data_IF_159587851043
#
_entry.id   IF_159587851043
#
_cell.length_a   1.000
_cell.length_b   1.000
_cell.length_c   1.000
_cell.angle_alpha   90.00
_cell.angle_beta   90.00
_cell.angle_gamma   90.00
#
_symmetry.space_group_name_H-M   'P 1'
#
loop_
_entity.id
_entity.type
_entity.pdbx_description
1 polymer ?
#
# COMPACT_ATOMS: atom_id res chain seq x y z
N UNK A 1 -88.71 -19.69 -44.82
CA UNK A 1 -89.18 -19.27 -42.78
C UNK A 1 -87.24 -18.99 -43.25
N UNK A 2 -86.88 -18.16 -43.02
CA UNK A 2 -85.65 -17.54 -42.38
C UNK A 2 -85.25 -17.35 -41.08
N UNK A 3 -83.68 -17.65 -40.66
CA UNK A 3 -83.81 -18.45 -39.50
C UNK A 3 -82.41 -17.16 -39.43
N UNK A 4 -82.08 -16.12 -38.58
CA UNK A 4 -81.39 -14.98 -38.44
C UNK A 4 -80.22 -15.15 -37.60
N UNK A 5 -78.88 -15.05 -37.99
CA UNK A 5 -78.11 -15.20 -37.42
C UNK A 5 -77.46 -14.10 -36.47
N UNK A 6 -77.74 -14.23 -34.81
CA UNK A 6 -77.01 -12.94 -34.22
C UNK A 6 -75.55 -13.18 -34.10
N UNK A 7 -75.03 -12.23 -34.23
CA UNK A 7 -73.56 -11.87 -34.29
C UNK A 7 -73.08 -11.45 -32.43
N UNK A 8 -72.42 -12.21 -31.98
CA UNK A 8 -71.72 -11.94 -30.86
C UNK A 8 -70.50 -10.84 -31.05
N UNK A 9 -70.77 -9.70 -30.59
CA UNK A 9 -69.54 -8.58 -30.60
C UNK A 9 -69.15 -8.99 -29.23
N UNK A 10 -67.58 -9.29 -29.13
CA UNK A 10 -66.50 -8.96 -27.96
C UNK A 10 -65.44 -7.73 -27.82
N UNK A 11 -64.98 -7.48 -26.91
CA UNK A 11 -65.07 -6.40 -26.58
C UNK A 11 -63.68 -5.41 -27.10
N UNK A 12 -64.12 -4.39 -27.02
CA UNK A 12 -62.37 -2.77 -27.71
C UNK A 12 -61.79 -3.13 -26.66
N UNK A 13 -60.60 -3.37 -27.08
CA UNK A 13 -59.23 -3.25 -26.13
C UNK A 13 -58.81 -1.57 -26.21
N UNK A 14 -58.85 -1.10 -25.03
CA UNK A 14 -57.92 0.55 -25.51
C UNK A 14 -56.44 0.33 -25.43
N UNK A 15 -56.07 1.35 -26.14
CA UNK A 15 -54.24 1.62 -26.33
C UNK A 15 -53.66 1.76 -24.95
N UNK A 16 -52.81 0.23 -24.79
CA UNK A 16 -51.57 0.49 -23.57
C UNK A 16 -50.76 1.84 -23.95
N UNK A 17 -50.66 2.62 -22.87
CA UNK A 17 -49.75 3.35 -23.20
C UNK A 17 -48.04 3.08 -22.86
N UNK A 18 -47.52 2.73 -24.01
CA UNK A 18 -46.30 2.22 -23.79
C UNK A 18 -44.98 3.11 -23.52
N UNK A 19 -44.85 4.54 -23.50
CA UNK A 19 -44.01 4.95 -23.58
C UNK A 19 -42.95 5.63 -23.05
N UNK A 20 -43.63 5.53 -21.44
CA UNK A 20 -43.26 5.86 -20.61
C UNK A 20 -42.28 5.03 -19.27
N UNK A 21 -42.21 3.48 -19.93
CA UNK A 21 -41.27 2.45 -19.15
C UNK A 21 -40.04 2.36 -19.77
N UNK A 22 -39.38 3.54 -20.50
CA UNK A 22 -38.49 2.90 -21.30
C UNK A 22 -37.09 4.24 -20.89
N UNK A 23 -37.64 5.40 -20.19
CA UNK A 23 -36.47 6.40 -19.59
C UNK A 23 -35.84 6.27 -18.59
N UNK A 24 -36.97 5.92 -17.43
CA UNK A 24 -36.63 5.16 -16.08
C UNK A 24 -34.85 4.74 -15.97
N UNK A 25 -35.22 3.62 -16.96
CA UNK A 25 -33.97 2.29 -16.97
C UNK A 25 -32.52 3.35 -17.28
N UNK A 26 -32.52 4.03 -17.92
CA UNK A 26 -31.42 4.60 -18.63
C UNK A 26 -30.39 5.84 -17.38
N UNK A 27 -31.66 6.04 -16.55
CA UNK A 27 -30.83 7.06 -15.22
C UNK A 27 -30.09 5.91 -14.07
N UNK A 28 -31.30 5.05 -14.01
CA UNK A 28 -30.59 4.07 -12.90
C UNK A 28 -29.16 3.07 -13.31
N UNK A 29 -28.92 2.95 -14.40
CA UNK A 29 -28.27 2.66 -15.11
C UNK A 29 -26.88 3.18 -15.21
N UNK A 30 -27.05 4.67 -15.82
CA UNK A 30 -25.44 5.94 -15.42
C UNK A 30 -25.47 6.21 -14.25
N UNK A 31 -26.05 6.01 -13.31
CA UNK A 31 -25.84 6.48 -11.90
C UNK A 31 -25.17 5.48 -11.37
N UNK A 32 -25.30 4.03 -11.39
CA UNK A 32 -24.29 3.17 -10.77
C UNK A 32 -23.13 3.32 -11.64
N UNK A 33 -22.72 3.13 -12.35
CA UNK A 33 -21.49 3.05 -13.12
C UNK A 33 -21.16 4.69 -12.47
N UNK A 34 -21.41 5.41 -12.41
CA UNK A 34 -20.81 6.81 -11.69
C UNK A 34 -20.18 6.32 -10.54
N UNK A 35 -21.21 5.64 -9.71
CA UNK A 35 -20.12 5.55 -8.18
C UNK A 35 -19.21 3.96 -8.34
N UNK A 36 -19.51 3.46 -9.19
CA UNK A 36 -18.32 2.17 -8.92
C UNK A 36 -17.45 2.93 -9.47
N UNK A 37 -17.42 3.70 -10.23
CA UNK A 37 -15.94 4.27 -10.53
C UNK A 37 -15.46 5.76 -9.76
N UNK A 38 -16.22 6.30 -8.85
CA UNK A 38 -15.77 7.14 -7.91
C UNK A 38 -15.36 6.26 -6.85
N UNK A 39 -15.78 5.06 -6.14
CA UNK A 39 -14.71 4.43 -5.20
C UNK A 39 -14.11 3.50 -5.71
N UNK A 40 -14.14 3.63 -7.31
CA UNK A 40 -12.33 2.21 -7.26
C UNK A 40 -11.39 3.29 -8.04
N UNK A 41 -11.41 4.48 -7.61
CA UNK A 41 -10.23 5.06 -7.72
C UNK A 41 -9.42 5.09 -6.71
N UNK A 42 -8.53 4.11 -7.04
CA UNK A 42 -7.52 4.17 -5.82
C UNK A 42 -6.14 4.71 -5.64
N UNK A 43 -6.00 5.60 -5.33
CA UNK A 43 -4.89 6.48 -5.47
C UNK A 43 -3.82 6.05 -6.23
N UNK A 44 -3.33 6.12 -7.22
CA UNK A 44 -2.01 6.22 -7.94
C UNK A 44 -0.76 6.65 -7.60
N UNK A 45 -0.95 6.38 -6.33
CA UNK A 45 0.94 6.31 -5.41
C UNK A 45 1.35 5.68 -6.29
N UNK A 46 2.65 5.99 -6.97
CA UNK A 46 4.08 6.02 -7.06
C UNK A 46 4.88 5.29 -6.23
N UNK A 47 5.02 5.01 -5.03
CA UNK A 47 5.62 4.96 -3.63
C UNK A 47 4.44 4.52 -2.62
N UNK A 48 4.44 3.29 -1.55
CA UNK A 48 4.31 2.76 -0.63
C UNK A 48 4.61 3.28 0.76
N UNK A 49 4.62 3.43 1.65
CA UNK A 49 5.10 3.89 2.94
C UNK A 49 4.80 3.70 4.25
N UNK A 50 5.63 3.64 5.43
CA UNK A 50 5.15 3.20 6.46
C UNK A 50 6.51 4.01 6.85
N UNK A 51 6.33 5.26 8.38
CA UNK A 51 7.05 6.21 8.60
C UNK A 51 6.76 6.06 9.90
N UNK A 52 7.40 6.02 11.11
CA UNK A 52 7.97 5.73 12.17
C UNK A 52 7.28 5.13 12.98
N UNK A 53 7.44 3.92 12.10
CA UNK A 53 6.93 2.85 12.71
C UNK A 53 7.51 2.16 13.91
N UNK A 54 6.83 1.97 15.39
CA UNK A 54 7.56 1.53 16.67
C UNK A 54 7.46 0.46 16.45
N UNK A 55 8.59 -0.02 16.67
CA UNK A 55 9.11 -1.50 16.66
C UNK A 55 9.67 -1.97 18.00
N UNK A 56 9.74 -1.46 19.08
CA UNK A 56 10.43 -1.03 20.52
C UNK A 56 9.86 0.04 21.37
N UNK A 57 9.68 -0.21 22.35
CA UNK A 57 9.37 0.97 23.31
C UNK A 57 9.45 -0.06 24.54
N UNK A 58 10.85 0.62 25.45
CA UNK A 58 11.20 0.63 26.96
C UNK A 58 11.56 2.25 27.51
N UNK A 59 12.01 1.80 28.60
CA UNK A 59 12.11 2.61 29.42
C UNK A 59 13.10 4.28 29.07
N UNK A 60 14.16 3.86 28.81
CA UNK A 60 15.47 4.10 28.07
C UNK A 60 15.88 4.44 26.18
N UNK A 61 14.92 3.84 25.52
CA UNK A 61 14.92 3.51 24.16
C UNK A 61 13.83 2.89 23.81
N UNK A 62 13.49 3.62 22.90
CA UNK A 62 12.23 3.33 21.46
C UNK A 62 12.82 3.50 20.20
N UNK A 63 12.55 2.31 19.48
CA UNK A 63 13.46 2.05 18.43
C UNK A 63 12.00 2.49 17.39
N UNK A 64 12.09 3.18 16.34
CA UNK A 64 11.25 3.16 15.06
C UNK A 64 12.32 2.71 13.98
N UNK A 65 11.57 2.38 12.75
CA UNK A 65 12.01 2.30 11.35
C UNK A 65 10.95 2.85 10.25
N UNK A 66 11.23 2.95 9.16
CA UNK A 66 11.04 3.18 7.59
C UNK A 66 10.66 2.46 7.25
N UNK A 67 9.84 1.77 6.33
CA UNK A 67 10.06 0.96 5.05
C UNK A 67 9.07 1.33 3.93
N UNK A 68 10.13 1.83 2.80
CA UNK A 68 9.23 2.31 1.72
C UNK A 68 9.56 1.54 0.20
N UNK A 69 8.34 1.12 -0.80
CA UNK A 69 8.58 0.65 -1.86
C UNK A 69 8.53 1.35 -3.09
N UNK A 70 8.65 1.65 -3.86
CA UNK A 70 8.22 2.59 -5.38
C UNK A 70 9.04 1.73 -6.41
N UNK A 71 7.80 1.87 -7.50
CA UNK A 71 8.02 1.63 -8.79
C UNK A 71 8.46 2.41 -10.04
N UNK A 72 8.93 2.09 -10.77
CA UNK A 72 9.56 3.18 -12.21
C UNK A 72 8.36 3.61 -12.62
N UNK A 73 7.64 4.58 -12.60
CA UNK A 73 7.13 5.10 -13.46
C UNK A 73 7.14 6.04 -14.92
N UNK A 74 7.38 5.83 -16.09
CA UNK A 74 7.44 6.78 -16.66
C UNK A 74 6.88 8.27 -16.43
N UNK A 75 7.54 9.03 -16.62
CA UNK A 75 7.85 10.21 -16.14
C UNK A 75 7.90 11.16 -14.64
N UNK A 76 7.65 10.82 -13.76
CA UNK A 76 7.99 10.17 -12.82
C UNK A 76 9.28 9.58 -11.83
N UNK A 77 9.49 10.33 -10.28
CA UNK A 77 10.52 10.13 -9.99
C UNK A 77 10.69 8.76 -8.93
N UNK A 78 10.72 8.10 -9.17
CA UNK A 78 10.49 6.31 -9.03
C UNK A 78 11.71 5.54 -10.08
N UNK A 79 12.63 4.70 -9.21
CA UNK A 79 13.71 3.34 -9.69
C UNK A 79 13.46 2.56 -9.53
N UNK A 80 12.22 2.00 -8.99
CA UNK A 80 11.95 0.48 -8.33
C UNK A 80 13.16 0.48 -7.09
N UNK A 81 12.53 1.51 -6.35
CA UNK A 81 13.79 1.61 -4.91
C UNK A 81 13.02 0.60 -4.10
N UNK A 82 13.39 0.38 -3.19
CA UNK A 82 13.34 -0.08 -1.34
C UNK A 82 14.12 0.69 -0.37
N UNK A 83 13.44 1.13 0.76
CA UNK A 83 13.49 1.70 1.58
C UNK A 83 13.48 1.62 2.76
N UNK A 84 14.88 1.25 3.69
CA UNK A 84 14.84 1.25 4.90
C UNK A 84 15.54 2.40 5.89
N UNK A 85 15.02 2.60 7.23
CA UNK A 85 15.67 3.75 8.28
C UNK A 85 15.62 3.12 9.43
N UNK A 86 16.29 2.76 10.18
CA UNK A 86 16.12 3.10 11.52
C UNK A 86 16.55 4.26 12.75
N UNK A 87 15.80 4.32 13.42
CA UNK A 87 15.62 5.65 14.42
C UNK A 87 15.75 5.28 15.90
N UNK A 88 16.56 5.84 16.83
CA UNK A 88 16.35 5.49 18.25
C UNK A 88 16.51 6.99 18.60
N UNK A 89 15.27 6.60 19.61
CA UNK A 89 14.25 7.68 20.47
C UNK A 89 14.52 7.58 22.31
N UNK A 90 14.50 8.52 22.94
CA UNK A 90 14.35 7.87 24.27
C UNK A 90 12.85 7.32 24.69
N UNK A 91 13.00 7.35 25.69
CA UNK A 91 11.75 6.47 26.38
C UNK A 91 10.39 7.49 26.20
N UNK A 92 9.68 6.73 25.90
CA UNK A 92 8.46 7.43 25.39
C UNK A 92 8.24 7.78 24.00
N UNK A 93 9.30 7.77 22.96
CA UNK A 93 9.52 8.00 21.18
C UNK A 93 9.65 9.48 21.72
N UNK A 94 9.57 10.35 22.35
CA UNK A 94 9.73 11.90 21.82
C UNK A 94 11.12 12.68 21.33
N UNK A 95 12.05 12.10 21.64
CA UNK A 95 13.80 13.27 21.43
C UNK A 95 14.34 11.76 20.80
N UNK A 96 15.41 11.86 19.86
CA UNK A 96 16.24 11.24 18.90
C UNK A 96 17.43 11.04 20.32
N UNK A 97 17.89 9.96 20.28
CA UNK A 97 19.15 9.23 21.24
C UNK A 97 20.58 9.75 20.56
N UNK A 98 21.27 9.80 20.45
CA UNK A 98 22.39 9.48 20.30
C UNK A 98 23.51 8.68 20.99
N UNK A 99 23.94 7.38 19.52
CA UNK A 99 24.37 6.31 19.88
C UNK A 99 25.58 6.25 19.12
N UNK A 100 26.84 5.81 19.25
CA UNK A 100 28.06 5.69 18.70
C UNK A 100 27.67 4.90 17.33
N UNK A 101 28.69 5.15 16.93
CA UNK A 101 29.00 4.03 15.20
C UNK A 101 28.60 2.54 15.96
N UNK A 102 28.42 1.95 14.88
CA UNK A 102 27.88 0.38 15.10
C UNK A 102 26.79 0.66 16.00
N UNK A 103 26.35 1.08 16.77
CA UNK A 103 25.63 0.88 17.86
C UNK A 103 23.68 1.04 17.06
N UNK A 104 23.20 1.43 15.62
CA UNK A 104 22.10 0.99 15.12
C UNK A 104 22.49 0.43 13.74
N UNK A 105 21.65 -0.55 13.54
CA UNK A 105 21.72 -1.26 11.88
C UNK A 105 20.18 -1.17 11.34
N UNK A 106 20.11 -1.36 9.98
CA UNK A 106 19.35 -1.35 9.40
C UNK A 106 19.57 -2.62 7.95
N UNK A 107 18.43 -3.37 8.20
CA UNK A 107 18.18 -4.41 6.68
C UNK A 107 17.06 -4.20 6.01
N UNK A 108 16.97 -4.47 4.64
CA UNK A 108 16.04 -4.33 3.63
C UNK A 108 15.42 -5.92 2.85
N UNK A 109 14.39 -6.14 2.75
CA UNK A 109 14.20 -6.78 2.09
C UNK A 109 12.88 -7.28 1.59
N UNK A 110 13.13 -6.91 0.36
CA UNK A 110 11.74 -7.02 -1.18
C UNK A 110 11.32 -8.32 -1.27
N UNK A 111 9.60 -8.39 -0.90
CA UNK A 111 8.79 -9.39 -1.09
C UNK A 111 8.33 -9.58 -2.46
N UNK A 112 7.84 -10.22 -2.70
CA UNK A 112 6.73 -10.42 -4.34
C UNK A 112 5.62 -11.48 -3.69
N UNK A 113 4.44 -10.75 -3.71
CA UNK A 113 3.42 -12.38 -3.97
C UNK A 113 3.61 -13.01 -5.13
N UNK A 114 3.52 -14.20 -4.50
CA UNK A 114 3.47 -15.33 -5.28
C UNK A 114 2.15 -15.64 -6.33
N UNK A 115 0.75 -15.71 -5.54
CA UNK A 115 -0.64 -16.11 -5.58
C UNK A 115 -0.93 -16.55 -4.30
N UNK A 116 0.39 -17.18 -3.61
CA UNK A 116 -0.13 -17.94 -2.32
C UNK A 116 0.81 -17.20 -0.96
N UNK A 117 1.62 -16.82 -1.03
CA UNK A 117 2.46 -16.02 0.32
C UNK A 117 3.24 -14.98 -0.27
N UNK A 118 4.27 -14.35 0.34
CA UNK A 118 5.16 -13.21 0.30
C UNK A 118 6.38 -13.82 0.54
N UNK A 119 7.03 -13.87 -0.51
CA UNK A 119 8.50 -14.29 -0.83
C UNK A 119 9.53 -13.66 -1.14
N UNK A 120 10.67 -13.63 0.00
CA UNK A 120 11.62 -12.47 -0.67
C UNK A 120 12.09 -12.90 -1.76
N UNK A 121 12.24 -11.31 -3.09
CA UNK A 121 12.20 -11.68 -3.99
C UNK A 121 14.00 -11.04 -3.79
N UNK A 122 14.58 -10.21 -2.77
CA UNK A 122 15.67 -9.34 -3.34
C UNK A 122 16.19 -9.01 -1.61
N UNK A 123 17.17 -9.20 -1.20
CA UNK A 123 17.18 -8.82 0.39
C UNK A 123 18.74 -7.84 0.32
N UNK A 124 19.26 -7.22 1.14
CA UNK A 124 20.45 -6.77 1.17
C UNK A 124 21.70 -6.85 2.86
N UNK A 125 22.40 -7.24 2.77
CA UNK A 125 23.01 -6.97 4.27
C UNK A 125 22.88 -6.18 5.18
N UNK A 126 23.17 -6.69 6.42
CA UNK A 126 23.05 -5.24 7.71
C UNK A 126 23.79 -4.06 7.31
N UNK A 127 23.36 -2.68 7.31
CA UNK A 127 24.30 -1.64 7.16
C UNK A 127 24.19 -0.95 8.66
N UNK A 128 25.49 -0.78 9.22
CA UNK A 128 25.15 -0.21 10.46
C UNK A 128 26.06 1.15 10.70
N UNK A 129 25.84 1.73 11.62
CA UNK A 129 26.21 3.04 11.89
C UNK A 129 25.45 4.03 13.33
N UNK A 130 26.15 5.27 13.65
CA UNK A 130 25.42 5.98 14.72
C UNK A 130 23.66 6.51 14.67
N UNK A 131 22.94 7.14 15.33
CA UNK A 131 22.21 8.02 15.57
C UNK A 131 22.16 9.25 15.97
N UNK A 132 21.34 10.01 15.99
CA UNK A 132 21.20 11.93 16.47
C UNK A 132 22.56 12.10 16.19
N UNK A 133 22.46 13.65 16.45
CA UNK A 133 22.71 14.80 16.26
C UNK A 133 24.29 14.78 15.08
N UNK A 134 24.72 13.91 15.42
CA UNK A 134 26.22 13.88 14.89
C UNK A 134 26.20 14.08 13.08
N UNK A 135 25.05 13.32 12.49
CA UNK A 135 24.61 13.50 11.63
C UNK A 135 23.52 14.36 10.99
N UNK A 136 23.33 15.90 11.70
CA UNK A 136 22.40 16.49 11.22
C UNK A 136 20.79 16.26 11.42
N UNK A 137 20.50 15.03 11.30
CA UNK A 137 19.13 14.54 11.81
C UNK A 137 19.06 13.23 12.37
N UNK A 138 17.91 12.81 13.51
CA UNK A 138 17.73 12.09 14.12
C UNK A 138 17.64 10.69 13.51
N UNK A 139 18.49 10.37 12.60
CA UNK A 139 18.35 9.74 11.47
C UNK A 139 19.37 8.37 12.25
N UNK A 140 19.36 7.38 12.00
CA UNK A 140 19.98 5.82 12.09
C UNK A 140 20.09 5.75 10.76
N UNK A 141 21.27 4.05 10.61
CA UNK A 141 21.78 4.43 9.36
C UNK A 141 20.73 4.14 8.56
N UNK A 142 20.45 4.67 6.76
CA UNK A 142 19.75 4.29 6.24
C UNK A 142 19.68 3.39 5.02
N UNK A 143 18.89 2.83 4.09
CA UNK A 143 19.26 1.98 3.18
C UNK A 143 17.89 2.59 1.85
N UNK A 144 18.98 2.96 0.88
CA UNK A 144 18.20 2.74 -0.58
C UNK A 144 18.67 1.69 -1.53
N UNK A 145 17.35 0.89 -2.07
CA UNK A 145 18.06 -0.40 -2.87
C UNK A 145 17.49 -0.29 -4.38
N UNK A 146 17.52 -0.35 -5.50
CA UNK A 146 17.09 -0.77 -6.55
C UNK A 146 17.12 -2.10 -6.64
N UNK A 147 15.86 -2.84 -6.25
CA UNK A 147 15.50 -4.00 -6.53
C UNK A 147 15.45 -4.87 -8.05
N UNK A 148 15.13 -3.78 -9.12
CA UNK A 148 15.38 -3.86 -10.46
C UNK A 148 13.68 -4.10 -11.15
N UNK A 149 12.27 -3.55 -10.22
CA UNK A 149 10.66 -3.73 -10.70
C UNK A 149 10.75 -5.41 -10.69
N UNK A 150 10.44 -5.46 -11.65
CA UNK A 150 10.00 -6.88 -12.45
C UNK A 150 10.96 -7.98 -12.30
N UNK A 151 12.14 -8.00 -11.77
CA UNK A 151 13.34 -8.49 -11.53
C UNK A 151 13.02 -10.04 -10.79
N UNK A 152 11.77 -10.45 -10.39
CA UNK A 152 11.09 -11.60 -9.52
C UNK A 152 9.78 -11.91 -10.33
N UNK A 153 9.80 -11.32 -11.70
CA UNK A 153 8.37 -11.20 -12.29
C UNK A 153 7.26 -10.08 -12.07
N UNK A 154 6.41 -9.85 -12.70
CA UNK A 154 5.57 -8.41 -12.53
C UNK A 154 4.37 -9.26 -11.49
N UNK A 155 3.70 -8.43 -10.56
CA UNK A 155 3.28 -8.57 -9.30
C UNK A 155 2.85 -7.47 -8.34
N UNK A 156 2.31 -8.06 -6.88
CA UNK A 156 2.93 -7.26 -6.02
C UNK A 156 3.71 -7.21 -5.30
N UNK A 157 4.29 -6.25 -5.12
CA UNK A 157 5.45 -6.24 -4.23
C UNK A 157 5.61 -5.06 -3.13
N UNK A 158 6.07 -5.42 -1.35
CA UNK A 158 6.24 -4.56 -0.80
C UNK A 158 7.66 -5.26 0.01
N UNK A 159 8.34 -3.90 0.73
CA UNK A 159 9.49 -3.33 1.53
C UNK A 159 9.03 -4.38 3.63
N UNK A 160 9.96 -5.23 3.57
CA UNK A 160 10.47 -5.26 4.73
C UNK A 160 11.58 -4.63 5.02
N UNK A 161 10.99 -3.54 6.23
CA UNK A 161 12.46 -2.95 6.54
C UNK A 161 12.72 -3.74 8.28
N UNK A 162 14.22 -3.94 8.42
CA UNK A 162 14.45 -4.47 10.18
C UNK A 162 15.59 -3.25 11.03
N UNK A 163 14.88 -2.69 11.49
CA UNK A 163 15.71 -1.36 12.41
C UNK A 163 15.89 -2.64 13.24
N UNK A 164 17.06 -1.75 13.59
CA UNK A 164 17.26 -2.28 15.09
C UNK A 164 19.05 -1.40 15.76
N UNK A 165 18.73 -1.18 17.15
CA UNK A 165 19.62 -0.23 17.76
C UNK A 165 19.95 -0.90 19.25
N UNK A 166 21.03 -1.22 19.40
CA UNK A 166 21.55 -1.55 20.14
C UNK A 166 21.75 -0.93 21.92
N UNK A 167 21.19 -0.89 22.76
CA UNK A 167 20.62 -0.66 23.92
C UNK A 167 22.15 -0.75 25.14
N UNK A 168 23.20 -1.43 24.90
CA UNK A 168 24.04 -1.45 25.76
C UNK A 168 24.30 -2.93 26.10
N UNK A 169 23.25 -3.97 25.86
CA UNK A 169 22.99 -4.98 26.29
C UNK A 169 22.65 -6.11 25.10
N UNK A 170 21.55 -5.62 24.11
CA UNK A 170 20.92 -6.06 23.74
C UNK A 170 20.41 -5.39 22.34
N UNK A 171 20.00 -6.52 21.21
CA UNK A 171 19.89 -5.33 19.86
C UNK A 171 18.13 -4.81 20.05
N UNK A 172 17.57 -4.21 20.13
CA UNK A 172 16.34 -3.83 20.38
C UNK A 172 15.79 -3.36 18.64
N UNK A 173 14.60 -4.04 18.80
CA UNK A 173 14.13 -3.42 17.14
C UNK A 173 12.74 -4.86 16.48
N UNK A 174 12.51 -4.37 15.45
CA UNK A 174 11.47 -5.56 14.84
C UNK A 174 11.54 -5.12 13.03
N UNK A 175 10.45 -5.77 12.68
CA UNK A 175 9.90 -5.56 10.88
C UNK A 175 9.12 -4.39 11.00
N UNK A 176 8.99 -3.39 9.68
CA UNK A 176 8.37 -2.88 9.34
C UNK A 176 7.51 -3.11 8.47
N UNK A 177 6.56 -3.21 7.83
CA UNK A 177 5.95 -3.38 6.93
C UNK A 177 5.63 -2.52 5.98
N UNK A 178 6.32 -1.76 4.69
CA UNK A 178 5.84 -0.95 3.87
C UNK A 178 4.42 -0.94 3.52
N UNK A 179 3.48 -1.49 3.42
CA UNK A 179 2.78 -2.44 2.52
C UNK A 179 3.01 -2.78 1.32
N UNK A 180 2.16 -2.31 -0.18
CA UNK A 180 2.66 -2.91 -1.03
C UNK A 180 1.78 -2.30 -2.38
N UNK A 181 2.60 -2.58 -3.31
CA UNK A 181 2.62 -1.95 -4.91
C UNK A 181 2.52 -3.30 -5.99
N UNK A 182 1.60 -2.43 -6.84
CA UNK A 182 1.94 -3.81 -8.66
C UNK A 182 2.87 -3.33 -9.12
N UNK A 183 3.92 -4.01 -9.17
CA UNK A 183 4.82 -3.94 -10.71
C UNK A 183 4.18 -4.64 -12.04
N UNK A 184 4.16 -3.94 -12.71
CA UNK A 184 4.04 -4.29 -14.18
C UNK A 184 4.93 -5.57 -14.79
#
# INVERSE_FOLDING_TARGET
MAVSRRMVEDPAAGPANTTVKNTARFVLAGGAALVVAAVWSHPAHAWTWARGVTVYSGAGLCVRGDAGVDHFRPGSFSGNLAYANAYALSGGCGGGVTKPDGSAAVRLEVYRWNGSAWAVCRSTGWTYGPTGVSGGEPYGPSQVFDYGGAACGAGFYGTMAYPYVWDGSAWRGGGVWSGYEYVP
#
